data_IF_561246745726
#
_entry.id   IF_561246745726
#
_cell.length_a   1.000
_cell.length_b   1.000
_cell.length_c   1.000
_cell.angle_alpha   90.00
_cell.angle_beta   90.00
_cell.angle_gamma   90.00
#
_symmetry.space_group_name_H-M   'P 1'
#
loop_
_entity.id
_entity.type
_entity.pdbx_description
1 polymer ?
#
# COMPACT_ATOMS: atom_id res chain seq x y z
N UNK A 1 -27.65 -49.62 -6.66
CA UNK A 1 -26.46 -49.12 -6.40
C UNK A 1 -26.67 -47.76 -6.88
N UNK A 2 -25.78 -47.51 -5.57
CA UNK A 2 -26.42 -45.48 -5.43
C UNK A 2 -24.54 -45.00 -5.71
N UNK A 3 -24.63 -43.91 -6.93
CA UNK A 3 -23.75 -43.42 -6.76
C UNK A 3 -23.74 -41.73 -6.48
N UNK A 4 -23.02 -41.73 -5.47
CA UNK A 4 -22.37 -39.95 -4.84
C UNK A 4 -21.74 -39.73 -5.56
N UNK A 5 -21.93 -38.41 -6.26
CA UNK A 5 -21.02 -37.59 -6.97
C UNK A 5 -20.86 -36.92 -5.73
N UNK A 6 -19.56 -36.86 -5.52
CA UNK A 6 -19.30 -35.58 -4.41
C UNK A 6 -18.39 -34.84 -5.08
N UNK A 7 -19.18 -33.64 -5.01
CA UNK A 7 -18.96 -32.41 -5.75
C UNK A 7 -18.13 -31.56 -5.38
N UNK A 8 -16.74 -31.85 -5.41
CA UNK A 8 -15.42 -30.99 -5.01
C UNK A 8 -15.76 -29.51 -5.35
N UNK A 9 -16.38 -29.27 -4.21
CA UNK A 9 -15.70 -27.56 -4.28
C UNK A 9 -15.07 -26.74 -4.21
N UNK A 10 -14.13 -26.48 -5.31
CA UNK A 10 -12.98 -26.06 -5.16
C UNK A 10 -13.14 -24.24 -4.35
N UNK A 11 -12.77 -23.73 -3.08
CA UNK A 11 -12.92 -22.44 -3.09
C UNK A 11 -12.38 -21.56 -3.82
N UNK A 12 -13.36 -20.60 -4.44
CA UNK A 12 -13.04 -19.72 -5.32
C UNK A 12 -12.06 -18.50 -4.93
N UNK A 13 -12.29 -18.21 -3.42
CA UNK A 13 -11.49 -17.23 -2.99
C UNK A 13 -9.64 -17.21 -2.52
N UNK A 14 -9.37 -18.10 -3.29
CA UNK A 14 -7.96 -18.02 -3.13
C UNK A 14 -7.16 -17.25 -4.07
N UNK A 15 -7.46 -17.04 -5.24
CA UNK A 15 -6.97 -16.29 -6.24
C UNK A 15 -7.30 -14.94 -6.21
N UNK A 16 -8.04 -14.65 -5.91
CA UNK A 16 -8.04 -13.01 -5.23
C UNK A 16 -7.55 -12.49 -4.99
N UNK A 17 -6.73 -12.42 -3.97
CA UNK A 17 -5.71 -11.99 -3.33
C UNK A 17 -4.25 -12.88 -3.36
N UNK A 18 -3.93 -13.13 -4.77
CA UNK A 18 -2.64 -13.97 -5.34
C UNK A 18 -1.45 -12.65 -4.98
N UNK A 19 -0.34 -12.83 -4.16
CA UNK A 19 0.53 -12.06 -4.03
C UNK A 19 1.02 -11.44 -5.60
N UNK A 20 1.60 -10.11 -4.60
CA UNK A 20 2.00 -8.81 -5.72
C UNK A 20 2.98 -9.52 -6.78
N UNK A 21 2.38 -9.34 -7.89
CA UNK A 21 3.48 -9.59 -9.46
C UNK A 21 5.02 -8.73 -8.84
N UNK A 22 6.16 -9.53 -8.79
CA UNK A 22 7.31 -8.87 -8.48
C UNK A 22 7.03 -7.50 -9.53
N UNK A 23 7.84 -6.52 -9.69
CA UNK A 23 7.34 -5.55 -10.60
C UNK A 23 8.85 -5.48 -11.25
N UNK A 24 8.53 -5.91 -12.98
CA UNK A 24 9.17 -6.10 -13.85
C UNK A 24 9.80 -4.52 -14.55
N UNK A 25 10.89 -4.39 -13.61
CA UNK A 25 12.05 -3.23 -14.33
C UNK A 25 12.93 -4.20 -14.98
N UNK A 26 12.84 -3.89 -16.43
CA UNK A 26 13.83 -4.74 -16.90
C UNK A 26 14.94 -4.03 -16.86
N UNK A 27 16.08 -4.23 -15.68
CA UNK A 27 17.59 -4.03 -15.91
C UNK A 27 18.06 -3.80 -17.67
N UNK A 28 17.79 -2.73 -18.33
CA UNK A 28 18.54 -2.23 -18.95
C UNK A 28 19.67 -2.04 -19.07
N UNK A 29 20.59 -2.86 -19.56
CA UNK A 29 21.92 -2.94 -19.95
C UNK A 29 22.58 -1.39 -19.92
N UNK A 30 23.23 -0.72 -19.16
CA UNK A 30 23.83 0.56 -19.73
C UNK A 30 25.10 0.45 -20.20
N UNK A 31 25.34 0.90 -21.37
CA UNK A 31 26.51 0.83 -21.82
C UNK A 31 27.75 1.84 -21.28
N UNK A 32 28.67 1.71 -21.02
CA UNK A 32 29.65 1.91 -20.15
C UNK A 32 30.32 3.08 -20.25
N UNK A 33 29.76 3.60 -21.49
CA UNK A 33 30.75 5.09 -22.12
C UNK A 33 29.82 6.43 -22.30
N UNK A 34 29.10 6.37 -21.45
CA UNK A 34 28.42 7.76 -21.33
C UNK A 34 28.21 8.68 -19.75
N UNK A 35 29.48 8.79 -18.90
CA UNK A 35 29.97 9.63 -17.59
C UNK A 35 29.85 11.31 -18.29
N UNK A 36 29.02 12.12 -18.67
CA UNK A 36 28.92 12.73 -17.47
C UNK A 36 27.50 13.07 -17.98
N UNK A 37 25.87 12.92 -17.33
CA UNK A 37 25.20 13.73 -17.54
C UNK A 37 24.24 12.76 -17.16
N UNK A 38 24.52 12.21 -16.16
CA UNK A 38 23.63 10.94 -15.41
C UNK A 38 23.67 11.39 -13.73
N UNK A 39 23.65 13.20 -13.22
CA UNK A 39 23.38 13.35 -12.02
C UNK A 39 22.60 15.00 -12.01
N UNK A 40 21.42 14.69 -12.53
CA UNK A 40 20.34 15.89 -12.42
C UNK A 40 19.04 15.37 -13.05
N UNK A 41 18.05 15.02 -12.10
CA UNK A 41 16.70 14.94 -11.96
C UNK A 41 16.14 14.26 -10.75
N UNK A 42 16.02 13.84 -9.69
CA UNK A 42 15.73 13.06 -9.10
C UNK A 42 14.02 13.83 -9.46
N UNK A 43 13.36 13.37 -10.06
CA UNK A 43 11.95 13.51 -10.21
C UNK A 43 10.75 13.75 -8.91
N UNK A 44 10.49 14.72 -8.64
CA UNK A 44 10.05 15.42 -7.42
C UNK A 44 8.84 14.42 -7.05
N UNK A 45 8.57 13.67 -8.14
CA UNK A 45 7.31 12.13 -7.74
C UNK A 45 7.96 11.17 -6.84
N UNK A 46 9.58 10.90 -7.73
CA UNK A 46 10.15 9.93 -7.24
C UNK A 46 9.76 9.75 -5.44
N UNK A 47 9.99 10.72 -5.20
CA UNK A 47 10.41 10.80 -3.19
C UNK A 47 9.00 10.45 -2.74
N UNK A 48 7.75 10.78 -3.72
CA UNK A 48 6.24 9.67 -2.88
C UNK A 48 6.09 8.81 -3.47
N UNK A 49 6.54 7.96 -3.69
CA UNK A 49 6.87 6.20 -4.39
C UNK A 49 7.77 5.46 -3.66
N UNK A 50 7.35 4.31 -3.56
CA UNK A 50 8.20 2.79 -3.35
C UNK A 50 8.55 2.07 -4.50
N UNK A 51 9.39 2.31 -4.88
CA UNK A 51 10.23 1.71 -5.73
C UNK A 51 9.78 0.08 -5.97
N UNK A 52 9.57 -0.99 -4.78
CA UNK A 52 9.03 -2.29 -4.82
C UNK A 52 7.32 -2.54 -4.94
N UNK A 53 6.80 -0.76 -5.14
CA UNK A 53 4.91 -1.05 -4.77
C UNK A 53 4.66 -1.12 -6.50
N UNK A 54 3.50 -1.79 -6.34
CA UNK A 54 2.83 -1.82 -7.57
C UNK A 54 1.80 -0.40 -7.39
N UNK A 55 1.94 0.62 -7.24
CA UNK A 55 1.10 2.31 -7.09
C UNK A 55 -0.07 1.91 -7.66
N UNK A 56 -1.16 1.96 -7.68
CA UNK A 56 -2.16 2.59 -8.93
C UNK A 56 -2.86 3.08 -8.25
N UNK A 57 -4.07 3.60 -9.12
CA UNK A 57 -5.20 4.78 -8.77
C UNK A 57 -6.29 4.34 -8.14
N UNK A 58 -6.73 2.60 -8.75
CA UNK A 58 -7.45 1.65 -8.66
C UNK A 58 -7.24 0.35 -8.52
N UNK A 59 -7.16 -0.47 -7.44
CA UNK A 59 -6.74 -1.82 -7.08
C UNK A 59 -8.11 -2.55 -6.77
N UNK A 60 -7.91 -3.90 -7.11
CA UNK A 60 -8.96 -4.99 -7.20
C UNK A 60 -8.61 -5.83 -6.12
N UNK A 61 -9.17 -6.54 -4.86
CA UNK A 61 -8.80 -8.21 -4.05
C UNK A 61 -10.21 -8.07 -3.48
N UNK A 62 -9.75 -9.00 -2.58
CA UNK A 62 -11.22 -9.35 -1.43
C UNK A 62 -10.87 -8.75 -0.23
N UNK A 63 -11.71 -7.55 -0.01
CA UNK A 63 -11.51 -6.73 1.07
C UNK A 63 -12.54 -7.08 2.19
N UNK A 64 -13.50 -7.49 1.80
CA UNK A 64 -14.86 -7.61 2.51
C UNK A 64 -14.42 -9.05 3.35
N UNK A 65 -13.52 -10.01 2.46
CA UNK A 65 -14.10 -11.50 2.55
C UNK A 65 -15.10 -12.16 2.30
N UNK A 66 -15.77 -11.99 1.17
CA UNK A 66 -17.53 -11.84 0.24
C UNK A 66 -17.10 -11.81 -1.20
N UNK A 67 -16.06 -11.38 -1.93
CA UNK A 67 -15.92 -11.35 -2.95
C UNK A 67 -15.12 -10.46 -3.63
N UNK A 68 -14.66 -10.28 -4.91
CA UNK A 68 -13.86 -9.51 -5.57
C UNK A 68 -14.67 -8.19 -5.00
N UNK A 69 -13.86 -7.17 -4.81
CA UNK A 69 -14.24 -5.38 -4.58
C UNK A 69 -13.31 -5.08 -5.29
N UNK A 70 -13.37 -3.40 -5.47
CA UNK A 70 -12.68 -2.52 -6.33
C UNK A 70 -12.71 -1.40 -5.44
N UNK A 71 -11.35 -0.81 -5.01
CA UNK A 71 -11.24 0.39 -4.61
C UNK A 71 -10.38 1.78 -5.20
N UNK A 72 -11.03 2.34 -5.06
CA UNK A 72 -9.70 3.80 -6.41
C UNK A 72 -9.90 5.27 -5.18
N UNK A 73 -8.86 6.03 -5.71
CA UNK A 73 -8.71 6.70 -5.43
C UNK A 73 -9.81 8.22 -5.67
N UNK A 74 -10.36 8.93 -4.65
CA UNK A 74 -11.38 9.96 -5.41
C UNK A 74 -10.91 11.59 -4.90
N UNK A 75 -10.46 12.00 -6.07
CA UNK A 75 -9.81 13.83 -5.60
C UNK A 75 -11.06 14.42 -5.37
N UNK A 76 -11.34 15.17 -4.49
CA UNK A 76 -12.40 16.00 -4.16
C UNK A 76 -11.78 18.06 -3.66
N UNK A 77 -11.60 18.19 -5.27
CA UNK A 77 -11.09 19.74 -5.39
C UNK A 77 -12.73 20.96 -4.21
N UNK A 78 -12.08 21.67 -4.08
CA UNK A 78 -12.69 22.76 -2.75
C UNK A 78 -13.30 24.17 -4.14
N UNK A 79 -14.60 24.37 -4.03
CA UNK A 79 -14.73 25.27 -4.74
C UNK A 79 -14.10 26.37 -5.00
N UNK A 80 -13.47 26.89 -4.72
CA UNK A 80 -12.43 27.91 -4.69
C UNK A 80 -10.90 27.34 -5.49
N UNK A 81 -10.26 27.45 -6.25
CA UNK A 81 -9.23 26.64 -6.16
C UNK A 81 -8.11 26.85 -5.45
N UNK A 82 -7.51 25.75 -4.63
CA UNK A 82 -6.50 26.30 -3.67
C UNK A 82 -5.90 24.51 -3.47
N UNK A 83 -4.70 24.85 -4.15
CA UNK A 83 -3.94 23.74 -3.82
C UNK A 83 -3.51 23.02 -2.73
N UNK A 84 -3.75 23.62 -1.15
CA UNK A 84 -3.45 23.43 0.01
C UNK A 84 -5.03 22.08 0.22
N UNK A 85 -6.06 22.44 0.08
CA UNK A 85 -6.98 22.57 0.39
C UNK A 85 -7.66 21.28 -0.69
N UNK A 86 -7.14 20.36 -1.55
CA UNK A 86 -7.64 19.19 -2.29
C UNK A 86 -7.82 18.09 -1.16
N UNK A 87 -8.89 17.28 -0.91
CA UNK A 87 -8.91 16.25 -0.57
C UNK A 87 -8.78 14.82 -1.50
N UNK A 88 -8.26 13.89 -0.56
CA UNK A 88 -8.44 12.49 -1.13
C UNK A 88 -9.28 11.62 -0.32
N UNK A 89 -9.81 10.74 -1.32
CA UNK A 89 -10.79 9.34 -0.64
C UNK A 89 -10.14 7.96 -1.38
N UNK A 90 -10.04 7.22 -0.18
CA UNK A 90 -9.82 5.62 -0.68
C UNK A 90 -11.88 5.41 -0.93
N UNK A 91 -12.22 5.21 -1.86
CA UNK A 91 -13.60 4.92 -2.29
C UNK A 91 -13.55 3.66 -2.90
N UNK A 92 -14.96 3.26 -2.85
CA UNK A 92 -15.85 1.57 -3.42
C UNK A 92 -16.46 1.80 -4.30
N UNK A 93 -16.97 1.12 -5.70
CA UNK A 93 -17.86 0.58 -5.91
C UNK A 93 -19.23 -0.36 -4.87
N UNK A 94 -18.60 -0.61 -3.95
CA UNK A 94 -19.49 -1.65 -2.99
C UNK A 94 -19.92 -0.68 -2.28
N UNK A 95 -21.06 -0.40 -1.81
CA UNK A 95 -21.32 0.45 -1.13
C UNK A 95 -21.57 -0.29 0.27
N UNK A 96 -20.64 -1.63 1.03
CA UNK A 96 -20.84 -2.03 2.01
C UNK A 96 -19.02 -1.32 2.38
N UNK A 97 -18.32 -0.87 1.98
CA UNK A 97 -17.05 -0.54 2.25
C UNK A 97 -17.20 0.94 2.20
N UNK A 98 -16.74 1.47 3.27
CA UNK A 98 -16.72 2.97 3.62
C UNK A 98 -15.50 3.71 2.84
N UNK A 99 -15.98 4.69 2.65
CA UNK A 99 -14.94 5.54 2.91
C UNK A 99 -14.03 6.43 3.50
N UNK A 100 -12.89 6.58 3.07
CA UNK A 100 -11.77 7.07 3.97
C UNK A 100 -10.88 8.04 3.56
N UNK A 101 -10.47 9.01 4.07
CA UNK A 101 -9.71 9.76 3.77
C UNK A 101 -8.30 9.82 3.92
N UNK A 102 -7.50 9.77 2.73
CA UNK A 102 -6.47 9.73 2.56
C UNK A 102 -5.28 11.27 2.83
N UNK A 103 -3.84 10.57 3.06
CA UNK A 103 -3.20 11.77 2.85
C UNK A 103 -2.46 12.09 1.48
N UNK A 104 -3.03 13.58 0.83
CA UNK A 104 -1.83 13.82 -0.27
C UNK A 104 -1.74 15.02 -0.97
N UNK A 105 -1.03 15.40 -1.80
CA UNK A 105 -0.88 16.63 -2.43
C UNK A 105 -1.45 16.73 -3.58
N UNK A 106 -2.23 17.86 -4.49
CA UNK A 106 -2.68 17.91 -5.55
C UNK A 106 -1.15 17.59 -6.69
N UNK A 107 -0.15 17.81 -6.87
CA UNK A 107 0.74 17.32 -7.74
C UNK A 107 0.96 16.08 -8.09
N UNK A 108 0.68 15.28 -6.41
CA UNK A 108 1.14 13.74 -6.21
C UNK A 108 -0.22 13.25 -5.76
N UNK A 109 -1.22 12.73 -6.57
CA UNK A 109 -2.06 12.48 -5.54
C UNK A 109 -1.78 10.81 -4.60
N UNK A 110 -2.06 10.76 -3.45
CA UNK A 110 -1.83 9.32 -2.90
C UNK A 110 -2.28 8.08 -3.81
N UNK A 111 -1.92 6.67 -4.35
CA UNK A 111 -1.99 5.93 -4.81
C UNK A 111 -1.93 4.58 -3.84
N UNK A 112 -3.03 3.42 -4.01
CA UNK A 112 -3.32 2.06 -3.66
C UNK A 112 -2.17 1.21 -4.10
N UNK A 113 -2.04 0.33 -3.23
CA UNK A 113 -1.38 -1.02 -3.21
C UNK A 113 -2.19 -1.95 -2.36
N UNK A 114 -2.25 -3.32 -3.53
CA UNK A 114 -3.20 -4.12 -3.18
C UNK A 114 -1.73 -4.97 -2.04
N UNK A 115 -1.87 -4.87 -0.91
CA UNK A 115 -1.45 -5.89 -0.39
C UNK A 115 -0.68 -6.91 0.17
N UNK A 116 -2.30 -7.56 -0.73
CA UNK A 116 -2.66 -9.04 -0.24
C UNK A 116 -2.85 -9.09 1.43
N UNK A 117 -3.09 -10.78 1.54
CA UNK A 117 -3.65 -11.17 3.33
C UNK A 117 -2.40 -11.21 3.68
N UNK A 118 -1.68 -9.90 4.41
CA UNK A 118 -0.34 -9.45 5.25
C UNK A 118 -0.62 -10.76 6.42
N UNK A 119 -1.72 -10.55 7.22
CA UNK A 119 -1.79 -11.10 8.57
C UNK A 119 -2.51 -12.73 8.38
N UNK A 120 -3.29 -12.94 7.20
CA UNK A 120 -3.41 -14.60 6.72
C UNK A 120 -5.09 -14.70 7.19
N UNK A 121 -5.85 -13.63 7.39
CA UNK A 121 -7.32 -13.59 7.73
C UNK A 121 -8.02 -14.07 6.58
N UNK A 122 -7.59 -13.77 5.42
CA UNK A 122 -8.39 -14.49 4.53
C UNK A 122 -9.20 -13.05 4.08
N UNK A 123 -8.53 -12.27 3.78
CA UNK A 123 -9.06 -10.54 3.59
C UNK A 123 -8.00 -10.06 2.98
N UNK A 124 -7.65 -8.97 2.01
CA UNK A 124 -7.06 -8.43 1.17
C UNK A 124 -6.51 -7.39 2.61
N UNK A 125 -5.10 -6.71 2.29
CA UNK A 125 -5.01 -5.11 2.93
C UNK A 125 -4.79 -3.90 1.92
N UNK A 126 -5.00 -2.96 2.24
CA UNK A 126 -4.70 -1.71 1.25
C UNK A 126 -3.78 -1.01 2.05
N UNK A 127 -2.14 -1.11 1.16
CA UNK A 127 -1.11 0.16 1.94
C UNK A 127 -1.58 1.60 0.89
N UNK A 128 -0.74 2.28 1.66
CA UNK A 128 -0.71 3.66 0.63
C UNK A 128 0.59 4.67 1.59
N UNK A 129 1.17 5.41 0.66
CA UNK A 129 2.27 6.04 1.01
C UNK A 129 1.68 7.49 1.43
N UNK A 130 1.75 8.45 2.32
CA UNK A 130 0.81 9.82 2.59
C UNK A 130 2.10 10.01 1.27
N UNK A 131 1.73 11.40 0.57
CA UNK A 131 2.36 12.45 -0.18
C UNK A 131 2.63 13.50 0.40
N UNK A 132 3.53 14.53 0.24
CA UNK A 132 3.67 16.09 1.34
C UNK A 132 4.97 16.80 -0.02
N UNK A 133 4.88 17.79 0.28
CA UNK A 133 5.47 18.97 -0.73
C UNK A 133 6.86 18.74 -0.40
N UNK A 134 7.62 18.78 0.80
CA UNK A 134 8.98 19.18 1.10
C UNK A 134 9.84 18.61 2.27
N UNK A 135 8.93 17.32 2.43
CA UNK A 135 9.88 16.35 3.56
C UNK A 135 10.33 15.24 2.88
N UNK A 136 11.74 14.77 3.39
CA UNK A 136 12.08 13.68 2.87
C UNK A 136 11.45 12.52 3.19
N UNK A 137 10.81 12.23 4.57
CA UNK A 137 10.15 11.57 5.57
C UNK A 137 8.85 11.58 5.20
N UNK A 138 8.41 9.89 5.18
CA UNK A 138 6.89 9.57 4.34
C UNK A 138 6.38 8.19 5.24
N UNK A 139 5.57 8.53 5.62
CA UNK A 139 4.48 7.73 6.62
C UNK A 139 4.02 6.66 5.53
N UNK A 140 4.21 5.08 5.55
CA UNK A 140 3.03 4.30 4.78
C UNK A 140 2.18 3.87 5.89
N UNK A 141 1.02 3.55 5.15
CA UNK A 141 0.18 3.08 6.10
C UNK A 141 -0.81 2.19 5.51
N UNK A 142 -0.56 0.72 6.42
CA UNK A 142 -1.70 -0.13 5.79
C UNK A 142 -2.84 -0.38 6.62
N UNK A 143 -4.20 -0.23 5.67
CA UNK A 143 -5.16 -0.20 5.70
C UNK A 143 -5.85 -2.15 5.98
N UNK A 144 -6.71 -2.52 7.29
CA UNK A 144 -7.70 -3.76 6.86
C UNK A 144 -8.95 -3.18 7.26
N UNK A 145 -10.19 -3.90 6.47
CA UNK A 145 -11.52 -3.67 6.92
C UNK A 145 -12.17 -4.85 7.69
N UNK A 146 -12.41 -4.40 8.91
CA UNK A 146 -13.09 -5.04 10.16
C UNK A 146 -14.24 -4.44 10.79
N UNK A 147 -15.57 -5.84 10.52
CA UNK A 147 -16.41 -5.23 11.02
C UNK A 147 -17.17 -3.68 10.16
N UNK A 148 -17.31 -4.07 8.93
CA UNK A 148 -17.13 -2.78 8.02
C UNK A 148 -16.54 -1.31 8.48
N UNK A 149 -15.88 -1.46 9.15
CA UNK A 149 -14.63 0.10 9.32
C UNK A 149 -13.41 -0.55 9.04
N UNK A 150 -12.34 1.05 8.82
CA UNK A 150 -11.15 0.84 8.06
C UNK A 150 -10.73 1.36 9.70
N UNK A 151 -9.34 0.25 9.53
CA UNK A 151 -8.91 0.26 10.55
C UNK A 151 -7.43 0.04 10.35
N UNK A 152 -6.17 0.83 10.88
CA UNK A 152 -4.38 0.25 10.83
C UNK A 152 -4.66 -1.25 10.75
N UNK A 153 -4.03 -1.62 9.96
CA UNK A 153 -3.58 -2.97 10.14
C UNK A 153 -2.52 -2.96 11.54
N UNK A 154 -1.83 -2.41 11.36
CA UNK A 154 -0.33 -1.67 12.11
C UNK A 154 -0.33 -0.16 12.32
N UNK A 155 0.20 -0.02 13.49
CA UNK A 155 0.40 1.47 13.58
C UNK A 155 1.49 1.44 14.19
N UNK A 156 2.79 2.44 14.21
CA UNK A 156 4.39 2.78 14.88
C UNK A 156 4.52 3.57 14.05
N UNK A 157 6.44 3.57 14.55
CA UNK A 157 7.36 4.42 13.74
C UNK A 157 7.60 3.85 12.72
N UNK A 158 8.16 2.42 12.35
CA UNK A 158 8.68 1.70 11.81
C UNK A 158 8.03 1.31 10.27
N UNK A 159 6.85 1.91 9.97
CA UNK A 159 6.23 2.57 9.00
C UNK A 159 7.08 3.89 8.53
N UNK A 160 7.59 4.75 9.28
CA UNK A 160 7.86 6.25 8.28
C UNK A 160 9.14 5.24 7.55
N UNK A 161 9.01 5.87 5.89
CA UNK A 161 9.88 5.55 5.14
C UNK A 161 10.49 6.60 5.03
N UNK A 162 11.75 6.31 5.44
CA UNK A 162 12.87 7.42 4.48
C UNK A 162 13.32 7.29 3.11
N UNK A 163 13.46 8.20 2.35
CA UNK A 163 13.87 8.38 0.38
C UNK A 163 14.88 7.08 0.58
N UNK A 164 15.88 6.81 1.01
CA UNK A 164 16.40 5.82 0.22
C UNK A 164 15.82 4.70 0.65
N UNK A 165 15.15 4.22 1.80
CA UNK A 165 14.56 2.69 2.00
C UNK A 165 13.48 2.69 0.98
N UNK A 166 12.87 3.75 0.32
CA UNK A 166 11.62 3.97 -0.46
C UNK A 166 12.61 3.37 -2.16
N UNK A 167 13.77 3.66 -2.39
CA UNK A 167 14.37 3.45 -3.32
C UNK A 167 14.91 1.68 -3.10
N UNK A 168 14.94 1.26 -2.09
CA UNK A 168 15.82 0.24 -1.48
C UNK A 168 15.34 -1.48 -3.10
N UNK A 169 14.39 -0.72 -3.29
CA UNK A 169 13.46 -2.37 -3.92
C UNK A 169 13.08 -2.86 -3.04
N UNK A 170 12.88 -3.11 -1.83
CA UNK A 170 12.20 -3.97 -0.25
C UNK A 170 10.81 -3.51 -0.50
N UNK A 171 9.87 -4.53 -0.24
CA UNK A 171 8.55 -3.99 0.11
C UNK A 171 8.69 -3.62 1.58
N UNK A 172 7.50 -2.24 1.78
CA UNK A 172 7.46 -2.32 3.34
C UNK A 172 6.66 -3.53 4.20
N UNK A 173 5.59 -4.39 3.74
CA UNK A 173 5.23 -5.14 4.30
C UNK A 173 4.85 -6.53 3.32
N UNK A 174 5.21 -7.55 4.33
CA UNK A 174 4.75 -8.78 3.99
C UNK A 174 4.32 -9.81 5.27
N UNK A 175 3.61 -11.07 4.46
CA UNK A 175 3.15 -12.02 5.73
C UNK A 175 4.12 -12.63 6.11
N UNK A 176 3.98 -12.29 7.63
CA UNK A 176 5.02 -12.77 8.80
C UNK A 176 5.06 -14.80 8.44
N UNK A 177 6.05 -14.96 9.42
CA UNK A 177 6.17 -16.47 9.25
C UNK A 177 5.28 -17.49 9.87
N UNK A 178 4.10 -16.39 10.58
CA UNK A 178 2.97 -16.97 11.21
C UNK A 178 1.47 -16.71 11.21
N UNK A 179 1.12 -17.46 11.13
CA UNK A 179 -0.60 -16.55 10.78
C UNK A 179 -0.78 -15.31 11.63
N UNK A 180 -1.51 -14.43 11.64
CA UNK A 180 -1.53 -13.32 12.66
C UNK A 180 -0.33 -12.53 12.73
N UNK A 181 0.50 -12.40 11.63
CA UNK A 181 1.82 -11.89 12.29
C UNK A 181 2.68 -11.08 10.85
N UNK A 182 3.04 -10.13 10.76
CA UNK A 182 3.61 -9.61 9.42
C UNK A 182 5.27 -8.86 10.12
N UNK A 183 5.55 -9.05 8.61
CA UNK A 183 6.70 -8.98 8.39
C UNK A 183 6.95 -7.50 7.99
N UNK A 184 7.70 -6.63 8.58
CA UNK A 184 7.76 -5.53 8.25
C UNK A 184 9.27 -4.88 7.94
N UNK A 185 9.83 -4.22 7.30
CA UNK A 185 10.77 -3.95 6.71
C UNK A 185 10.59 -2.14 6.83
N UNK A 186 12.10 -1.77 7.04
CA UNK A 186 11.93 -0.38 7.42
C UNK A 186 13.58 0.23 7.48
N UNK A 187 13.66 1.18 7.09
CA UNK A 187 14.56 2.17 6.89
C UNK A 187 15.15 2.83 8.74
N UNK A 188 16.65 2.44 9.07
CA UNK A 188 16.66 2.68 10.27
C UNK A 188 17.54 4.03 10.20
N UNK A 189 17.15 5.60 10.74
CA UNK A 189 18.01 6.89 10.59
C UNK A 189 18.42 7.19 9.01
N UNK A 190 19.67 7.99 9.16
CA UNK A 190 19.89 8.19 7.61
C UNK A 190 21.43 7.21 7.82
N UNK A 191 21.37 6.12 8.45
CA UNK A 191 22.48 4.85 8.32
C UNK A 191 22.12 4.06 6.85
N UNK A 192 21.50 4.18 6.18
CA UNK A 192 20.99 3.19 5.15
C UNK A 192 20.85 1.63 5.25
N UNK A 193 20.77 1.40 6.77
CA UNK A 193 20.77 0.56 7.23
C UNK A 193 18.77 -0.60 7.49
N UNK A 194 18.89 -1.15 6.69
CA UNK A 194 17.61 -1.79 6.23
C UNK A 194 16.96 -3.14 8.06
N UNK A 195 16.20 -3.04 8.64
CA UNK A 195 15.59 -3.81 9.33
C UNK A 195 14.41 -4.73 9.02
N UNK A 196 14.22 -5.45 9.75
CA UNK A 196 13.63 -6.36 9.53
C UNK A 196 12.48 -6.61 10.98
N UNK A 197 11.12 -6.52 11.53
CA UNK A 197 11.05 -6.69 12.57
C UNK A 197 9.51 -7.86 12.19
N UNK A 198 9.17 -8.33 13.18
CA UNK A 198 7.44 -9.12 13.07
C UNK A 198 6.93 -8.54 13.95
N UNK A 199 5.18 -7.96 13.73
CA UNK A 199 4.85 -7.52 14.71
C UNK A 199 3.32 -8.27 14.54
N UNK A 200 2.36 -8.01 15.56
CA UNK A 200 1.16 -8.60 16.02
C UNK A 200 -0.14 -7.28 15.28
N UNK A 201 -0.95 -7.69 13.98
CA UNK A 201 -1.67 -6.73 13.86
C UNK A 201 -2.34 -5.72 14.84
N UNK A 202 -2.54 -4.12 15.48
CA UNK A 202 -2.50 -3.78 16.42
C UNK A 202 -4.10 -3.53 16.20
N UNK A 203 -4.71 -3.10 14.47
CA UNK A 203 -6.29 -2.95 14.53
C UNK A 203 -6.25 -1.75 15.40
N UNK A 204 -5.81 -0.60 14.96
CA UNK A 204 -5.70 0.74 15.40
C UNK A 204 -6.89 1.49 15.07
N UNK A 205 -7.72 2.16 15.56
CA UNK A 205 -9.01 3.48 15.19
C UNK A 205 -7.98 4.11 14.60
N UNK A 206 -8.09 4.46 13.07
CA UNK A 206 -7.92 5.43 12.68
C UNK A 206 -8.63 6.98 12.86
N UNK A 207 -7.88 7.39 14.10
CA UNK A 207 -8.02 9.16 14.75
C UNK A 207 -7.44 9.88 13.93
N UNK A 208 -6.43 10.15 13.10
CA UNK A 208 -5.55 10.96 12.59
C UNK A 208 -6.00 11.63 12.13
N UNK A 209 -6.57 13.06 12.50
CA UNK A 209 -6.83 13.88 12.10
C UNK A 209 -5.51 14.78 12.25
N UNK A 210 -4.30 14.14 11.69
CA UNK A 210 -3.32 15.13 11.94
C UNK A 210 -3.37 16.52 11.34
N UNK A 211 -3.57 17.60 12.68
CA UNK A 211 -4.01 18.93 12.64
C UNK A 211 -2.74 19.80 12.02
#
# INVERSE_FOLDING_TARGET
MKNKFLLYFIPIALVACNGKQPSNIAKKKVNQDTLPVLKEQVDWRSIQTIDAHNEEDTIVGNFTGKGIDTLYVEEVMPDSFDYHNIKYYMVSSNKHIPRIELYGIFQAPPKLVNEGDLDRNGTCEVGYLHTWYNSQWRQYRIFTLRHGKWKYLIYGDYLDTPEWFRHSGKEVAEPGPRKGTVLIHYGVDLTGVIKDTIVKPTFSKITDREL
#
